data_IF_280145546233
#
_entry.id   IF_280145546233
#
_cell.length_a   1.000
_cell.length_b   1.000
_cell.length_c   1.000
_cell.angle_alpha   90.00
_cell.angle_beta   90.00
_cell.angle_gamma   90.00
#
_symmetry.space_group_name_H-M   'P 1'
#
loop_
_entity.id
_entity.type
_entity.pdbx_description
1 polymer ?
#
# COMPACT_ATOMS: atom_id res chain seq x y z
N UNK A 1 -18.41 1.97 -17.85
CA UNK A 1 -18.13 2.07 -16.37
C UNK A 1 -16.68 2.59 -15.66
N UNK A 2 -16.28 3.65 -16.09
CA UNK A 2 -14.91 4.44 -15.54
C UNK A 2 -14.79 3.77 -14.29
N UNK A 3 -14.08 2.25 -14.31
CA UNK A 3 -13.43 2.16 -13.29
C UNK A 3 -12.16 3.50 -13.18
N UNK A 4 -11.95 4.51 -12.26
CA UNK A 4 -10.60 5.16 -11.84
C UNK A 4 -9.46 4.37 -11.56
N UNK A 5 -9.40 3.25 -12.04
CA UNK A 5 -8.01 2.23 -11.66
C UNK A 5 -7.18 2.98 -11.82
N UNK A 6 -6.07 3.62 -11.11
CA UNK A 6 -4.53 3.78 -11.28
C UNK A 6 -3.84 2.85 -12.42
N UNK A 7 -3.51 3.03 -13.49
CA UNK A 7 -3.17 2.33 -14.29
C UNK A 7 -1.80 1.56 -13.83
N UNK A 8 -1.10 0.75 -14.53
CA UNK A 8 0.15 0.49 -14.33
C UNK A 8 1.14 1.53 -14.87
N UNK A 9 0.60 2.19 -16.17
CA UNK A 9 0.96 3.31 -16.67
C UNK A 9 1.05 4.65 -15.66
N UNK A 10 0.22 4.68 -15.02
CA UNK A 10 0.87 6.13 -14.46
C UNK A 10 1.07 6.11 -13.19
N UNK A 11 1.21 4.45 -12.67
CA UNK A 11 2.81 4.58 -11.95
C UNK A 11 3.68 4.84 -12.39
N UNK A 12 4.07 3.69 -12.80
CA UNK A 12 5.12 4.21 -14.15
C UNK A 12 5.29 5.32 -14.12
N UNK A 13 4.66 6.30 -15.36
CA UNK A 13 4.45 7.75 -15.37
C UNK A 13 5.02 8.64 -14.32
N UNK A 14 4.85 8.60 -12.81
CA UNK A 14 4.80 8.97 -11.52
C UNK A 14 6.00 8.33 -10.94
N UNK A 15 6.54 7.25 -10.81
CA UNK A 15 7.45 7.07 -10.06
C UNK A 15 8.32 6.26 -10.54
N UNK A 16 8.69 5.67 -12.30
CA UNK A 16 9.41 5.04 -12.55
C UNK A 16 10.97 4.69 -11.61
N UNK A 17 10.95 5.97 -12.22
CA UNK A 17 13.07 6.01 -11.57
C UNK A 17 12.71 6.35 -10.16
N UNK A 18 12.11 6.33 -8.77
CA UNK A 18 12.06 6.23 -7.86
C UNK A 18 11.99 5.01 -7.28
N UNK A 19 11.49 4.30 -8.53
CA UNK A 19 10.43 2.52 -8.22
C UNK A 19 12.17 1.86 -8.39
N UNK A 20 13.12 2.34 -9.50
CA UNK A 20 14.42 1.61 -9.58
C UNK A 20 15.35 1.77 -9.21
N UNK A 21 15.48 3.36 -8.24
CA UNK A 21 16.41 3.95 -7.65
C UNK A 21 16.27 3.24 -6.35
N UNK A 22 15.01 3.15 -5.94
CA UNK A 22 14.89 2.34 -4.85
C UNK A 22 14.89 0.85 -4.41
N UNK A 23 14.41 0.07 -5.38
CA UNK A 23 15.02 -1.20 -5.43
C UNK A 23 16.63 -1.35 -5.45
N UNK A 24 17.35 -0.82 -6.47
CA UNK A 24 18.76 -0.80 -6.40
C UNK A 24 19.49 -0.39 -4.97
N UNK A 25 19.07 0.50 -4.41
CA UNK A 25 19.76 1.26 -3.23
C UNK A 25 19.16 -0.16 -2.09
N UNK A 26 17.59 -0.57 -2.21
CA UNK A 26 17.49 -1.52 -0.81
C UNK A 26 17.98 -2.76 -1.08
N UNK A 27 17.83 -3.17 -2.58
CA UNK A 27 18.18 -4.81 -3.13
C UNK A 27 19.66 -4.95 -1.63
N UNK A 28 20.83 -4.05 -2.48
CA UNK A 28 22.38 -4.27 -1.91
C UNK A 28 22.48 -3.83 -0.52
N UNK A 29 21.39 -3.28 0.06
CA UNK A 29 20.84 -3.77 1.73
C UNK A 29 20.23 -4.49 2.20
N UNK A 30 19.79 -5.18 1.22
CA UNK A 30 19.17 -6.46 1.86
C UNK A 30 20.08 -8.07 1.63
N UNK A 31 20.59 -7.81 0.36
CA UNK A 31 21.81 -9.11 0.19
C UNK A 31 23.02 -8.63 1.71
N UNK A 32 23.41 -7.28 1.54
CA UNK A 32 24.44 -6.98 3.07
C UNK A 32 23.75 -7.49 4.50
N UNK A 33 22.48 -7.45 4.88
CA UNK A 33 22.13 -7.63 5.66
C UNK A 33 22.12 -8.95 6.66
N UNK A 34 22.24 -10.26 6.17
CA UNK A 34 22.55 -11.74 5.84
C UNK A 34 23.67 -11.54 5.12
N UNK A 35 24.42 -12.74 5.61
CA UNK A 35 25.65 -13.68 4.83
C UNK A 35 24.66 -14.53 3.62
N UNK A 36 23.68 -14.96 4.33
CA UNK A 36 23.33 -16.10 3.03
C UNK A 36 22.11 -15.13 2.16
N UNK A 37 21.89 -13.95 2.20
CA UNK A 37 20.82 -13.23 1.70
C UNK A 37 21.02 -13.16 0.36
N UNK A 38 22.08 -12.86 -0.26
CA UNK A 38 22.62 -12.94 -1.43
C UNK A 38 22.08 -14.26 -2.30
N UNK A 39 22.45 -15.06 -1.47
CA UNK A 39 22.31 -16.74 -2.27
C UNK A 39 20.81 -16.77 -2.64
N UNK A 40 20.43 -16.44 -1.45
CA UNK A 40 18.90 -17.34 -0.94
C UNK A 40 18.13 -16.45 -1.37
N UNK A 41 17.89 -14.62 -1.62
CA UNK A 41 16.70 -13.87 -2.12
C UNK A 41 15.49 -13.22 -0.84
N UNK A 42 16.27 -14.70 0.54
CA UNK A 42 15.20 -13.84 1.86
C UNK A 42 15.87 -13.63 2.63
N UNK A 43 15.15 -12.73 3.74
CA UNK A 43 15.64 -12.57 4.96
C UNK A 43 14.22 -12.53 6.29
N UNK A 44 15.26 -13.01 6.72
CA UNK A 44 13.94 -12.72 8.38
C UNK A 44 13.12 -11.90 8.15
N UNK A 45 11.99 -12.06 8.57
CA UNK A 45 10.96 -10.63 8.31
C UNK A 45 11.77 -9.48 9.55
N UNK A 46 11.91 -9.88 10.33
CA UNK A 46 12.91 -8.90 11.39
C UNK A 46 13.67 -7.59 11.07
N UNK A 47 14.48 -8.40 9.94
CA UNK A 47 15.83 -7.72 9.46
C UNK A 47 15.27 -7.09 7.79
N UNK A 48 14.51 -7.13 7.62
CA UNK A 48 13.63 -6.57 6.50
C UNK A 48 13.05 -5.57 7.08
N UNK A 49 12.37 -5.35 8.51
CA UNK A 49 12.02 -4.11 8.87
C UNK A 49 13.14 -3.53 9.34
N UNK A 50 14.31 -4.35 10.03
CA UNK A 50 15.31 -2.87 10.35
C UNK A 50 15.80 -2.31 8.88
N UNK A 51 16.35 -3.29 7.87
CA UNK A 51 16.64 -2.47 6.71
C UNK A 51 16.02 -1.43 6.28
N UNK A 52 14.21 -1.57 5.94
CA UNK A 52 13.51 -0.78 5.71
C UNK A 52 13.37 0.47 6.71
N UNK A 53 13.92 0.25 7.92
CA UNK A 53 14.31 1.78 9.07
C UNK A 53 15.72 2.74 8.34
N UNK A 54 16.43 1.73 8.34
CA UNK A 54 17.51 2.09 8.40
C UNK A 54 17.58 3.43 7.02
N UNK A 55 16.39 3.48 6.25
CA UNK A 55 16.63 4.62 5.06
C UNK A 55 14.61 5.38 5.32
N UNK A 56 15.40 6.36 6.79
CA UNK A 56 14.15 7.40 6.79
C UNK A 56 13.90 8.12 5.85
N UNK A 57 14.81 8.79 5.05
CA UNK A 57 14.81 9.58 4.01
C UNK A 57 14.19 8.90 2.81
N UNK A 58 14.12 7.64 3.10
CA UNK A 58 13.05 6.77 1.53
C UNK A 58 11.75 6.38 1.91
N UNK A 59 11.83 6.40 3.22
CA UNK A 59 9.76 5.62 3.52
C UNK A 59 10.08 6.04 5.21
N UNK A 60 8.90 6.73 5.01
CA UNK A 60 8.70 7.11 6.21
C UNK A 60 7.98 5.93 7.51
N UNK A 61 7.53 5.99 8.51
CA UNK A 61 7.11 4.66 9.71
C UNK A 61 5.67 4.28 8.75
N UNK A 62 5.10 4.97 8.37
CA UNK A 62 3.79 4.38 7.98
C UNK A 62 3.70 3.38 6.60
N UNK A 63 4.88 4.11 6.18
CA UNK A 63 4.74 3.20 4.61
C UNK A 63 5.97 1.92 4.58
N UNK A 64 6.79 2.08 6.21
CA UNK A 64 8.06 1.00 6.14
C UNK A 64 6.52 -0.20 6.81
N UNK A 65 5.19 0.43 7.34
CA UNK A 65 4.52 -0.50 8.58
C UNK A 65 3.32 -1.17 6.95
N UNK A 66 3.29 -0.81 6.01
CA UNK A 66 2.53 -0.88 4.63
C UNK A 66 3.27 -2.39 3.91
N UNK A 67 4.27 -1.63 3.91
CA UNK A 67 5.45 -2.52 3.58
C UNK A 67 5.30 -4.15 4.03
N UNK A 68 5.66 -3.77 5.18
CA UNK A 68 5.53 -5.42 6.24
C UNK A 68 4.17 -5.95 6.32
N UNK A 69 3.28 -5.01 5.88
CA UNK A 69 1.76 -5.98 5.78
C UNK A 69 1.72 -6.86 4.30
N UNK A 70 2.69 -6.03 3.20
CA UNK A 70 2.60 -6.56 2.19
C UNK A 70 3.82 -7.75 1.81
N UNK A 71 4.41 -7.50 2.64
CA UNK A 71 5.76 -8.31 2.92
C UNK A 71 5.13 -9.85 3.10
N UNK A 72 5.44 -10.75 1.50
CA UNK A 72 5.21 -12.04 1.70
C UNK A 72 6.18 -13.08 2.97
N UNK A 73 5.44 -13.55 4.01
CA UNK A 73 5.95 -14.15 5.41
C UNK A 73 5.71 -15.82 5.13
N UNK A 74 6.97 -16.52 4.28
CA UNK A 74 6.52 -17.72 4.41
C UNK A 74 6.78 -18.52 5.89
N UNK A 75 6.48 -19.73 5.78
CA UNK A 75 6.32 -20.27 6.86
C UNK A 75 7.27 -20.76 7.85
N UNK A 76 8.95 -20.27 7.54
CA UNK A 76 10.03 -20.63 7.95
C UNK A 76 10.52 -18.60 8.80
N UNK A 77 9.34 -18.03 8.60
CA UNK A 77 9.56 -16.49 9.33
C UNK A 77 10.36 -15.29 8.11
N UNK A 78 10.56 -15.90 7.03
CA UNK A 78 11.88 -15.73 6.23
C UNK A 78 10.78 -14.93 5.42
N UNK A 79 11.48 -13.57 4.29
CA UNK A 79 10.52 -12.92 3.63
C UNK A 79 11.28 -12.90 2.85
N UNK A 80 10.88 -13.10 1.16
CA UNK A 80 11.37 -13.10 -0.69
C UNK A 80 11.76 -11.99 -1.08
N UNK A 81 12.87 -10.95 -0.39
CA UNK A 81 12.78 -9.55 -0.42
C UNK A 81 13.06 -9.15 -2.10
N UNK A 82 13.07 -9.93 -3.35
CA UNK A 82 12.86 -9.82 -4.82
C UNK A 82 11.41 -9.24 -4.24
N UNK A 83 10.57 -9.50 -3.80
CA UNK A 83 8.94 -9.15 -4.17
C UNK A 83 8.68 -7.34 -3.65
N UNK A 84 9.88 -7.14 -3.33
CA UNK A 84 9.97 -5.52 -2.89
C UNK A 84 9.49 -4.44 -3.77
N UNK A 85 10.03 -4.66 -5.00
CA UNK A 85 9.64 -3.87 -6.79
C UNK A 85 8.10 -3.96 -6.08
N UNK A 86 7.26 -5.20 -6.38
CA UNK A 86 5.89 -5.12 -6.16
C UNK A 86 5.47 -4.51 -5.00
N UNK A 87 5.33 -4.70 -4.26
CA UNK A 87 5.30 -3.81 -2.86
C UNK A 87 5.39 -2.49 -3.07
N UNK A 88 6.40 -2.17 -3.24
CA UNK A 88 6.53 -0.40 -3.52
C UNK A 88 5.74 0.06 -4.44
N UNK A 89 5.66 -0.66 -5.35
CA UNK A 89 4.34 -0.57 -7.06
C UNK A 89 3.35 -0.45 -6.68
N UNK A 90 2.96 -1.51 -5.86
CA UNK A 90 1.61 -1.58 -4.72
C UNK A 90 1.30 -0.20 -3.74
N UNK A 91 2.08 0.18 -3.32
CA UNK A 91 2.23 1.27 -2.08
C UNK A 91 2.42 2.76 -3.04
N UNK A 92 2.50 2.67 -3.85
CA UNK A 92 2.42 3.99 -4.98
C UNK A 92 1.03 4.62 -5.91
N UNK A 93 0.86 3.15 -5.95
CA UNK A 93 -0.53 2.82 -6.66
C UNK A 93 -1.66 3.41 -5.54
N UNK A 94 -1.53 2.91 -4.53
CA UNK A 94 -2.59 3.14 -3.15
C UNK A 94 -2.26 5.07 -3.11
N UNK A 95 -1.13 5.69 -3.37
CA UNK A 95 -0.80 6.70 -3.03
C UNK A 95 -1.63 7.76 -3.85
N UNK A 96 -1.56 6.83 -5.31
CA UNK A 96 -1.96 7.74 -6.26
C UNK A 96 -3.74 7.92 -6.01
N UNK A 97 -4.07 6.73 -5.88
CA UNK A 97 -5.80 6.39 -5.40
C UNK A 97 -6.17 7.86 -4.50
N UNK A 98 -5.54 7.53 -3.42
CA UNK A 98 -5.73 8.39 -2.08
C UNK A 98 -5.99 10.02 -2.48
N UNK A 99 -4.76 10.64 -3.58
CA UNK A 99 -4.74 11.86 -4.42
C UNK A 99 -5.72 11.78 -5.01
N UNK A 100 -6.28 11.21 -5.73
CA UNK A 100 -7.40 10.67 -6.80
C UNK A 100 -8.98 11.55 -5.75
N UNK A 101 -8.99 10.48 -4.88
CA UNK A 101 -10.31 10.63 -3.83
C UNK A 101 -10.18 11.70 -3.07
N UNK A 102 -9.18 12.43 -2.47
CA UNK A 102 -8.75 14.19 -1.92
C UNK A 102 -9.44 14.95 -2.66
N UNK A 103 -9.14 14.55 -4.04
CA UNK A 103 -9.91 16.07 -5.10
C UNK A 103 -11.08 15.58 -5.66
N UNK A 104 -11.67 14.34 -5.83
CA UNK A 104 -12.72 13.70 -6.88
C UNK A 104 -13.96 13.27 -6.16
N UNK A 105 -14.68 14.37 -5.71
CA UNK A 105 -15.69 13.59 -4.86
C UNK A 105 -16.64 12.57 -5.15
N UNK A 106 -16.48 12.64 -7.04
CA UNK A 106 -17.60 11.24 -7.46
C UNK A 106 -16.61 10.66 -7.40
N UNK A 107 -15.41 10.15 -7.66
CA UNK A 107 -14.27 8.93 -7.76
C UNK A 107 -14.76 8.65 -5.87
N UNK A 108 -14.89 9.41 -5.33
CA UNK A 108 -14.63 9.29 -3.11
C UNK A 108 -16.05 8.48 -3.29
N UNK A 109 -17.36 9.13 -3.62
CA UNK A 109 -18.83 8.59 -3.69
C UNK A 109 -18.71 7.26 -4.35
N UNK A 110 -17.91 7.04 -5.38
CA UNK A 110 -18.36 5.58 -5.89
C UNK A 110 -17.58 4.29 -5.06
N UNK A 111 -16.34 5.07 -4.85
CA UNK A 111 -15.75 3.98 -3.77
C UNK A 111 -16.52 3.47 -2.19
N UNK A 112 -17.49 4.52 -1.81
CA UNK A 112 -18.12 4.33 -0.98
C UNK A 112 -19.07 3.23 -1.28
N UNK A 113 -19.58 3.39 -1.58
CA UNK A 113 -20.95 2.84 -2.40
C UNK A 113 -20.43 1.75 -2.96
N UNK A 114 -19.30 0.91 -3.50
CA UNK A 114 -18.68 0.04 -3.73
C UNK A 114 -18.42 -1.04 -2.36
N UNK A 115 -17.98 -0.10 -1.60
CA UNK A 115 -17.63 -0.84 0.08
C UNK A 115 -18.62 -0.87 0.54
N UNK A 116 -19.82 -0.28 0.47
CA UNK A 116 -21.52 -0.48 1.18
C UNK A 116 -22.21 -1.82 0.08
N UNK A 117 -22.05 -1.61 -0.97
CA UNK A 117 -22.19 -2.22 -1.67
C UNK A 117 -21.69 -3.93 -1.27
N UNK A 118 -20.50 -4.36 -1.00
CA UNK A 118 -19.79 -5.83 -0.48
C UNK A 118 -19.95 -5.97 0.74
N UNK A 119 -20.41 -4.87 1.43
CA UNK A 119 -21.51 -5.10 2.62
C UNK A 119 -22.73 -5.58 2.75
N UNK A 120 -23.94 -5.86 1.57
CA UNK A 120 -24.57 -6.04 1.20
C UNK A 120 -25.49 -4.75 1.54
N UNK A 121 -24.88 -4.18 1.59
CA UNK A 121 -25.78 -2.81 1.79
C UNK A 121 -26.03 -1.90 0.65
N UNK A 122 -27.21 -1.36 0.37
CA UNK A 122 -27.90 -1.11 -1.19
C UNK A 122 -27.91 1.00 -0.71
N UNK A 123 -27.91 1.80 -1.83
CA UNK A 123 -27.95 3.24 -1.70
C UNK A 123 -28.75 3.67 -0.98
N UNK A 124 -29.92 2.86 -0.95
CA UNK A 124 -31.43 3.16 0.05
C UNK A 124 -31.70 2.59 1.44
N UNK A 125 -29.96 1.99 2.00
CA UNK A 125 -30.05 1.58 3.13
C UNK A 125 -29.86 2.66 4.05
N UNK A 126 -30.55 3.08 4.99
CA UNK A 126 -30.22 3.81 6.12
C UNK A 126 -29.61 3.33 7.36
N UNK A 127 -28.13 3.53 6.99
CA UNK A 127 -26.82 2.67 8.38
C UNK A 127 -26.81 3.18 9.31
N UNK A 128 -26.96 2.41 10.58
CA UNK A 128 -26.51 3.38 11.56
C UNK A 128 -25.06 4.22 11.86
N UNK A 129 -24.79 5.32 11.82
CA UNK A 129 -23.46 5.70 11.71
C UNK A 129 -22.31 4.78 12.46
N UNK A 130 -22.64 3.98 13.04
CA UNK A 130 -21.60 3.37 13.74
C UNK A 130 -20.41 2.20 13.04
N UNK A 131 -22.07 1.52 12.19
CA UNK A 131 -22.08 0.63 11.06
C UNK A 131 -21.13 1.09 10.00
N UNK A 132 -21.58 2.22 9.80
CA UNK A 132 -20.81 3.46 8.50
C UNK A 132 -19.35 3.40 9.17
N UNK A 133 -19.02 3.36 10.09
CA UNK A 133 -17.29 3.69 10.47
C UNK A 133 -16.81 2.62 10.15
N UNK A 134 -17.41 1.46 10.73
CA UNK A 134 -16.69 -0.12 10.55
C UNK A 134 -16.46 -0.14 9.20
N UNK A 135 -17.74 -0.22 8.19
CA UNK A 135 -17.84 -0.28 6.93
C UNK A 135 -16.34 0.70 6.34
N UNK A 136 -16.83 1.51 6.38
CA UNK A 136 -15.10 2.82 5.92
C UNK A 136 -14.18 2.32 6.76
N UNK A 137 -13.78 1.73 8.43
CA UNK A 137 -12.79 1.16 8.41
C UNK A 137 -12.29 -0.13 8.26
N UNK A 138 -13.30 -0.74 7.48
CA UNK A 138 -12.47 -1.92 6.57
C UNK A 138 -12.24 -1.64 5.17
N UNK A 139 -12.53 -0.06 4.76
CA UNK A 139 -11.72 0.58 3.57
C UNK A 139 -10.38 1.05 3.86
N UNK A 140 -9.55 0.81 2.59
CA UNK A 140 -8.11 1.60 2.98
C UNK A 140 -8.43 2.74 2.66
N UNK A 141 -9.30 3.50 2.48
CA UNK A 141 -9.72 5.14 2.19
C UNK A 141 -9.33 6.06 3.29
N UNK A 142 -8.36 7.05 2.95
CA UNK A 142 -7.94 8.13 3.86
C UNK A 142 -8.82 9.38 4.25
N UNK A 143 -10.22 9.32 4.47
CA UNK A 143 -10.38 10.40 4.86
C UNK A 143 -10.36 11.52 5.07
N UNK A 144 -9.93 12.48 4.30
CA UNK A 144 -9.96 13.69 5.38
C UNK A 144 -10.93 14.18 6.36
N UNK A 145 -11.08 14.95 7.15
CA UNK A 145 -12.12 15.79 8.37
C UNK A 145 -13.17 16.62 7.80
N UNK A 146 -12.97 17.15 6.02
CA UNK A 146 -13.90 18.08 5.64
C UNK A 146 -14.53 16.87 4.25
N UNK A 147 -14.32 15.57 4.20
CA UNK A 147 -14.77 14.93 3.39
C UNK A 147 -15.79 13.72 4.28
N UNK A 148 -15.82 13.83 5.50
CA UNK A 148 -16.63 13.19 6.78
C UNK A 148 -17.41 14.76 7.11
N UNK A 149 -17.70 15.62 6.77
CA UNK A 149 -18.93 16.37 7.17
C UNK A 149 -19.29 17.00 6.12
#
# INVERSE_FOLDING_TARGET
TNQCHVTDEAVQLCYRDELEDSWRIMRDIFEAADPSAATTGKLPRGLLLDCLRSRPERFSSMEVTLLMQLAPTGDNGCVAFHSFPSMLRILRRESINNAVLETDKNALREEILLALHKMGCSEESCLPLWLFREILGSTQLCLSRMQMH
#
